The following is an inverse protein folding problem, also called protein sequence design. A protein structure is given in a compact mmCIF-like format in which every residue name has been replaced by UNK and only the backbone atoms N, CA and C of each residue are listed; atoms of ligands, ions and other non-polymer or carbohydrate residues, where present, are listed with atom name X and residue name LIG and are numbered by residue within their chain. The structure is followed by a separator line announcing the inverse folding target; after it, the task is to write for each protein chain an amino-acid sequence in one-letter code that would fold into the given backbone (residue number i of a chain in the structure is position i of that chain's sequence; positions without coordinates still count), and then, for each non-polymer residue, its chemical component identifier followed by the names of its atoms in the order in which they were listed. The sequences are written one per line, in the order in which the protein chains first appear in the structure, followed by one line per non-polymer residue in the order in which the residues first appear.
data_IF_507478791263
#
_entry.id   IF_507478791263
#
_cell.length_a   1.000
_cell.length_b   1.000
_cell.length_c   1.000
_cell.angle_alpha   90.00
_cell.angle_beta   90.00
_cell.angle_gamma   90.00
#
_symmetry.space_group_name_H-M   'P 1'
#
loop_
_entity.id
_entity.type
_entity.pdbx_description
1 polymer ?
#
# COMPACT_ATOMS: atom_id res chain seq x y z
N UNK A 1 31.41 7.57 -29.93
CA UNK A 1 30.08 7.83 -28.98
C UNK A 1 28.58 7.29 -29.04
N UNK A 2 28.68 5.85 -28.87
CA UNK A 2 27.30 5.50 -29.25
C UNK A 2 25.80 6.05 -28.29
N UNK A 3 25.02 6.94 -29.17
CA UNK A 3 23.75 7.06 -28.68
C UNK A 3 22.88 5.53 -27.96
N UNK A 4 23.18 5.21 -26.98
CA UNK A 4 22.06 4.27 -26.66
C UNK A 4 20.55 4.95 -26.19
N UNK A 5 19.46 4.53 -27.77
CA UNK A 5 18.52 4.71 -27.41
C UNK A 5 17.25 4.00 -25.97
N UNK A 6 16.87 4.39 -24.84
CA UNK A 6 16.44 3.76 -24.65
C UNK A 6 14.83 2.73 -25.13
N UNK A 7 15.00 1.64 -25.02
CA UNK A 7 13.84 0.57 -26.24
C UNK A 7 12.99 0.87 -24.69
N UNK A 8 11.83 1.63 -25.56
CA UNK A 8 10.32 1.41 -24.99
C UNK A 8 9.83 0.06 -24.85
N UNK A 9 9.94 -0.62 -23.76
CA UNK A 9 9.30 -1.90 -23.38
C UNK A 9 7.99 -1.92 -23.68
N UNK A 10 7.50 -2.16 -25.08
CA UNK A 10 6.24 -2.33 -24.98
C UNK A 10 5.28 -3.30 -24.14
N UNK A 11 4.73 -2.94 -23.05
CA UNK A 11 4.25 -4.02 -21.80
C UNK A 11 3.00 -4.77 -22.89
N UNK A 12 2.74 -6.26 -22.46
CA UNK A 12 2.33 -7.24 -23.30
C UNK A 12 0.83 -6.63 -22.17
N UNK A 13 -0.24 -6.69 -23.42
CA UNK A 13 -1.52 -6.30 -23.15
C UNK A 13 -2.19 -7.33 -21.84
N UNK A 14 -1.84 -8.64 -21.91
CA UNK A 14 -1.61 -10.15 -20.85
C UNK A 14 -1.14 -9.36 -19.48
N UNK A 15 -0.21 -8.35 -19.56
CA UNK A 15 0.25 -7.93 -17.98
C UNK A 15 -0.66 -7.69 -17.38
N UNK A 16 -1.59 -5.95 -17.80
CA UNK A 16 -2.87 -5.57 -17.59
C UNK A 16 -4.05 -6.21 -16.83
N UNK A 17 -4.15 -7.39 -17.14
CA UNK A 17 -5.00 -8.22 -17.40
C UNK A 17 -4.88 -9.33 -16.03
N UNK A 18 -3.53 -9.35 -16.19
CA UNK A 18 -3.39 -10.07 -15.16
C UNK A 18 -3.30 -9.78 -13.82
N UNK A 19 -2.74 -8.29 -13.91
CA UNK A 19 -3.17 -7.28 -12.51
C UNK A 19 -4.34 -6.95 -11.98
N UNK A 20 -5.20 -6.42 -13.26
CA UNK A 20 -6.59 -6.64 -12.90
C UNK A 20 -7.38 -7.90 -11.78
N UNK A 21 -6.99 -9.08 -12.57
CA UNK A 21 -7.10 -10.02 -11.99
C UNK A 21 -7.36 -10.28 -10.24
N UNK A 22 -5.72 -10.28 -10.60
CA UNK A 22 -4.99 -10.32 -9.11
C UNK A 22 -5.30 -8.72 -7.94
N UNK A 23 -5.89 -7.62 -8.39
CA UNK A 23 -7.14 -6.69 -7.61
C UNK A 23 -8.18 -7.05 -7.45
N UNK A 24 -9.08 -8.02 -7.97
CA UNK A 24 -10.08 -8.59 -8.25
C UNK A 24 -10.07 -9.54 -6.74
N UNK A 25 -9.21 -10.53 -6.63
CA UNK A 25 -8.88 -11.36 -5.35
C UNK A 25 -8.56 -10.18 -4.68
N UNK A 26 -7.71 -9.35 -4.09
CA UNK A 26 -8.05 -8.11 -3.36
C UNK A 26 -8.94 -7.80 -2.67
N UNK A 27 -9.67 -7.55 -3.85
CA UNK A 27 -10.97 -6.92 -3.51
C UNK A 27 -12.14 -8.23 -3.45
N UNK A 28 -12.26 -9.52 -3.13
CA UNK A 28 -13.31 -10.48 -2.38
C UNK A 28 -12.18 -10.78 -1.42
N UNK A 29 -11.23 -10.88 -1.28
CA UNK A 29 -10.62 -10.70 0.55
C UNK A 29 -11.11 -9.46 1.57
N UNK A 30 -10.93 -8.29 0.48
CA UNK A 30 -11.85 -6.94 1.49
C UNK A 30 -13.24 -7.23 2.11
N UNK A 31 -13.84 -8.31 1.19
CA UNK A 31 -15.54 -8.49 1.14
C UNK A 31 -15.76 -9.85 2.21
N UNK A 32 -14.20 -9.96 2.17
CA UNK A 32 -14.48 -11.42 3.35
C UNK A 32 -14.23 -10.94 4.46
N UNK A 33 -13.83 -9.67 5.10
CA UNK A 33 -13.01 -8.57 6.34
C UNK A 33 -14.13 -8.61 6.97
N UNK A 34 -14.88 -8.70 8.28
CA UNK A 34 -15.96 -8.51 9.03
C UNK A 34 -15.71 -7.07 9.25
N UNK A 35 -14.70 -6.15 10.05
CA UNK A 35 -14.29 -5.09 10.02
C UNK A 35 -12.72 -4.26 9.05
N UNK A 36 -13.21 -2.93 9.06
CA UNK A 36 -11.75 -2.57 8.02
C UNK A 36 -12.11 -2.99 6.47
N UNK A 37 -12.55 -4.23 6.00
CA UNK A 37 -12.48 -4.61 4.79
C UNK A 37 -12.95 -4.40 3.48
N UNK A 38 -13.70 -3.09 3.58
CA UNK A 38 -14.50 -2.20 3.18
C UNK A 38 -13.50 -1.75 2.17
N UNK A 39 -12.21 -0.93 3.24
CA UNK A 39 -11.54 -0.02 2.71
C UNK A 39 -9.99 -0.70 1.91
N UNK A 40 -9.94 -1.58 2.09
CA UNK A 40 -9.10 -2.58 1.47
C UNK A 40 -9.89 -2.57 -0.44
N UNK A 41 -11.28 -3.45 -0.03
CA UNK A 41 -12.45 -3.29 -1.19
C UNK A 41 -11.99 -2.35 -2.17
N UNK A 42 -12.03 -0.92 -1.09
CA UNK A 42 -11.86 0.52 -1.85
C UNK A 42 -10.83 0.31 -2.51
N UNK A 43 -9.88 0.40 -2.20
CA UNK A 43 -8.20 0.34 -2.89
C UNK A 43 -7.97 -0.52 -3.70
N UNK A 44 -8.94 -1.76 -3.83
CA UNK A 44 -8.33 -2.68 -4.84
C UNK A 44 -9.21 -2.42 -5.88
N UNK A 45 -10.17 -1.39 -5.46
CA UNK A 45 -11.08 -0.55 -7.19
C UNK A 45 -10.17 0.32 -7.77
N UNK A 46 -9.85 1.17 -6.80
CA UNK A 46 -8.80 2.28 -7.01
C UNK A 46 -7.93 1.61 -7.82
N UNK A 47 -7.13 0.86 -7.90
CA UNK A 47 -6.23 0.06 -8.15
C UNK A 47 -6.69 -0.38 -9.84
N UNK A 48 -7.90 -0.66 -9.84
CA UNK A 48 -8.55 -1.39 -11.35
C UNK A 48 -8.76 0.26 -12.24
N UNK A 49 -9.87 0.96 -11.12
CA UNK A 49 -10.06 1.98 -11.76
C UNK A 49 -8.86 2.70 -12.50
N UNK A 50 -7.26 2.71 -11.78
CA UNK A 50 -6.14 3.37 -12.45
C UNK A 50 -5.77 2.61 -13.83
N UNK A 51 -5.87 1.20 -13.93
CA UNK A 51 -5.18 0.14 -14.94
C UNK A 51 -5.76 0.60 -15.91
N UNK A 52 -7.70 0.46 -15.71
CA UNK A 52 -8.78 1.32 -17.02
C UNK A 52 -8.39 2.32 -17.65
N UNK A 53 -7.91 3.25 -16.95
CA UNK A 53 -7.78 4.35 -17.51
C UNK A 53 -6.19 4.49 -17.95
N UNK A 54 -5.44 3.72 -17.41
CA UNK A 54 -4.28 3.90 -18.27
C UNK A 54 -4.00 3.15 -19.51
N UNK A 55 -5.09 2.22 -19.45
CA UNK A 55 -5.45 1.24 -21.30
C UNK A 55 -5.90 2.20 -21.80
N UNK A 56 -6.59 3.99 -21.20
CA UNK A 56 -7.91 4.35 -21.82
C UNK A 56 -6.84 5.65 -22.86
N UNK A 57 -5.93 5.97 -21.95
CA UNK A 57 -4.91 6.91 -22.07
C UNK A 57 -4.42 6.94 -23.41
N UNK A 58 -4.56 8.33 -24.28
CA UNK A 58 -4.41 8.99 -25.60
C UNK A 58 -3.09 9.19 -25.65
N UNK A 59 -2.20 10.08 -24.88
CA UNK A 59 -0.92 10.54 -24.95
C UNK A 59 -0.12 9.99 -23.48
N UNK A 60 0.82 9.93 -23.48
CA UNK A 60 2.17 9.17 -22.45
C UNK A 60 1.43 8.21 -22.19
N UNK A 61 1.38 7.16 -22.84
CA UNK A 61 0.35 6.20 -22.53
C UNK A 61 1.46 4.92 -21.72
N UNK A 62 2.09 4.93 -22.35
CA UNK A 62 3.06 3.88 -22.22
C UNK A 62 3.66 4.32 -20.33
N UNK A 63 4.00 5.15 -20.39
CA UNK A 63 4.60 6.33 -19.38
C UNK A 63 3.77 6.28 -17.96
N UNK A 64 2.42 6.68 -18.39
CA UNK A 64 0.96 6.49 -17.42
C UNK A 64 0.71 4.72 -17.20
N UNK A 65 1.04 3.88 -18.39
CA UNK A 65 0.74 2.07 -17.51
C UNK A 65 1.71 2.09 -16.76
N UNK A 66 3.10 2.30 -17.21
CA UNK A 66 4.49 2.03 -16.50
C UNK A 66 4.44 2.35 -15.34
N UNK A 67 3.92 3.71 -14.81
CA UNK A 67 3.07 4.26 -13.53
C UNK A 67 2.29 3.12 -12.93
N UNK A 68 1.21 3.62 -13.54
CA UNK A 68 -0.21 2.83 -13.14
C UNK A 68 0.44 1.39 -12.37
N UNK A 69 1.22 0.40 -13.17
CA UNK A 69 1.50 -1.26 -13.08
C UNK A 69 2.32 -0.92 -11.79
N UNK A 70 3.31 0.01 -11.65
CA UNK A 70 4.17 0.23 -10.26
C UNK A 70 3.18 0.41 -9.14
N UNK A 71 2.32 0.94 -9.01
CA UNK A 71 1.27 1.42 -8.08
C UNK A 71 0.16 0.08 -7.68
N UNK A 72 -0.02 -0.07 -8.72
CA UNK A 72 -0.55 -1.51 -8.34
C UNK A 72 -0.29 -2.34 -7.69
N UNK A 73 1.17 -2.53 -8.22
CA UNK A 73 1.99 -3.41 -7.64
C UNK A 73 2.23 -3.22 -6.08
N UNK A 74 2.19 -1.92 -5.91
CA UNK A 74 2.36 -1.79 -4.44
C UNK A 74 1.19 -1.74 -4.11
N UNK A 75 -0.01 -1.56 -4.33
CA UNK A 75 -1.38 -2.01 -3.52
C UNK A 75 -1.36 -3.36 -3.02
N UNK A 76 -1.21 -4.50 -4.08
CA UNK A 76 -0.72 -5.48 -3.96
C UNK A 76 0.41 -6.18 -3.09
N UNK A 77 0.79 -5.74 -2.34
CA UNK A 77 2.19 -5.76 -1.39
C UNK A 77 1.01 -5.49 0.34
N UNK A 78 -0.25 -5.01 -0.12
CA UNK A 78 -1.17 -5.27 1.44
C UNK A 78 -1.89 -6.44 2.01
N UNK A 79 -1.69 -7.43 0.54
CA UNK A 79 -1.92 -8.85 0.89
C UNK A 79 -1.84 -9.48 1.70
N UNK A 80 -0.07 -9.23 2.05
CA UNK A 80 0.19 -10.54 2.97
C UNK A 80 0.22 -9.95 4.88
N UNK A 81 -0.32 -8.85 4.49
CA UNK A 81 -0.87 -8.01 5.79
C UNK A 81 -2.44 -8.48 6.18
N UNK A 82 -3.16 -9.00 5.33
CA UNK A 82 -4.79 -9.20 5.45
C UNK A 82 -4.89 -10.89 5.86
N UNK A 83 -5.31 -11.00 7.31
CA UNK A 83 -6.23 -12.17 7.23
C UNK A 83 -7.29 -11.84 6.96
N UNK A 84 -8.28 -13.13 6.53
CA UNK A 84 -9.47 -13.08 5.33
C UNK A 84 -9.94 -13.49 6.76
N UNK A 85 -11.66 -13.54 6.72
CA UNK A 85 -12.52 -13.73 7.95
C UNK A 85 -12.07 -13.35 9.62
N UNK A 86 -10.68 -12.33 9.65
CA UNK A 86 -10.45 -11.69 11.02
C UNK A 86 -11.07 -10.58 10.67
N UNK A 87 -11.16 -10.15 11.96
CA UNK A 87 -11.36 -8.26 11.90
C UNK A 87 -9.72 -7.76 11.93
N UNK A 88 -9.86 -6.91 11.22
CA UNK A 88 -8.24 -5.81 11.01
C UNK A 88 -8.21 -4.96 12.28
N UNK A 89 -6.78 -5.07 12.92
CA UNK A 89 -6.95 -4.29 14.12
C UNK A 89 -6.59 -2.53 13.78
N UNK A 90 -7.38 -2.31 14.62
CA UNK A 90 -7.36 -0.95 14.09
C UNK A 90 -6.15 -0.01 13.32
N UNK A 91 -4.71 -0.21 13.99
CA UNK A 91 -3.84 0.82 13.76
C UNK A 91 -3.63 0.38 12.12
N UNK A 92 -3.88 -1.04 12.02
CA UNK A 92 -3.81 -1.37 10.24
C UNK A 92 -5.10 -0.78 9.23
N UNK A 93 -6.11 -0.84 10.16
CA UNK A 93 -7.57 -0.24 9.08
C UNK A 93 -6.92 1.52 9.12
N UNK A 94 -6.47 2.31 9.85
CA UNK A 94 -6.68 3.43 10.30
C UNK A 94 -5.14 3.86 9.27
N UNK A 95 -4.10 3.35 8.92
CA UNK A 95 -3.19 3.25 8.15
C UNK A 95 -4.10 2.94 6.61
N UNK A 96 -4.32 1.83 6.26
CA UNK A 96 -5.17 1.66 4.76
C UNK A 96 -5.91 2.92 4.72
N UNK A 97 -7.02 3.25 5.67
CA UNK A 97 -7.88 4.75 5.40
C UNK A 97 -7.00 5.77 4.99
N UNK A 98 -5.81 6.14 5.48
CA UNK A 98 -4.79 6.97 4.96
C UNK A 98 -4.18 6.70 3.62
N UNK A 99 -3.79 5.49 3.85
CA UNK A 99 -3.36 5.09 2.24
C UNK A 99 -4.22 5.19 1.09
N UNK A 100 -5.24 4.87 1.41
CA UNK A 100 -6.72 4.86 0.36
C UNK A 100 -7.12 6.51 0.00
N UNK A 101 -7.22 7.04 1.01
CA UNK A 101 -6.88 8.76 1.13
C UNK A 101 -6.27 9.42 0.66
N UNK A 102 -4.69 9.16 0.17
CA UNK A 102 -4.30 9.88 -0.40
C UNK A 102 -3.97 8.92 -2.17
N UNK A 103 -4.69 7.78 -2.21
CA UNK A 103 -4.78 7.24 -3.47
C UNK A 103 -5.99 7.86 -4.59
N UNK A 104 -7.02 8.09 -3.76
CA UNK A 104 -8.10 8.86 -4.26
C UNK A 104 -7.73 10.29 -4.75
N UNK A 105 -6.76 11.14 -4.06
CA UNK A 105 -6.72 11.99 -4.29
C UNK A 105 -5.69 12.53 -5.64
N UNK A 106 -4.97 11.36 -5.55
CA UNK A 106 -4.46 10.78 -6.95
C UNK A 106 -4.96 10.31 -7.91
N UNK A 107 -5.96 10.07 -7.97
CA UNK A 107 -7.40 9.18 -9.19
C UNK A 107 -7.46 10.52 -9.91
N UNK A 108 -8.10 11.52 -9.31
CA UNK A 108 -8.90 12.66 -9.93
C UNK A 108 -7.72 13.44 -11.09
N UNK A 109 -6.89 13.58 -10.47
CA UNK A 109 -5.80 14.34 -11.72
C UNK A 109 -5.64 13.26 -12.99
N UNK A 110 -5.53 11.91 -12.46
CA UNK A 110 -5.42 11.44 -13.65
C UNK A 110 -6.50 10.90 -14.74
N UNK A 111 -7.68 10.82 -14.59
CA UNK A 111 -8.56 10.76 -14.83
C UNK A 111 -8.93 12.07 -16.16
N UNK A 112 -8.39 13.30 -15.28
CA UNK A 112 -8.18 14.62 -16.29
C UNK A 112 -7.31 14.65 -17.44
N UNK A 113 -5.94 14.15 -17.19
CA UNK A 113 -4.93 13.67 -18.19
C UNK A 113 -5.48 12.76 -18.78
N UNK A 114 -5.84 11.76 -18.71
CA UNK A 114 -6.22 10.43 -19.71
C UNK A 114 -7.23 10.70 -20.36
N UNK A 115 -8.35 11.17 -19.68
CA UNK A 115 -9.63 10.87 -20.16
C UNK A 115 -10.39 11.88 -20.74
N UNK A 116 -9.72 13.46 -20.50
CA UNK A 116 -10.95 14.69 -20.42
C UNK A 116 -10.39 15.28 -21.22
N UNK A 117 -9.03 15.05 -22.31
CA UNK A 117 -8.48 15.67 -23.00
C UNK A 117 -9.85 16.56 -24.02
N UNK A 118 -10.83 16.54 -24.19
CA UNK A 118 -11.43 17.51 -25.32
C UNK A 118 -11.56 18.89 -25.37
N UNK A 119 -10.74 19.22 -24.43
CA UNK A 119 -10.55 20.77 -24.71
C UNK A 119 -9.57 20.99 -25.24
N UNK A 120 -9.56 22.10 -26.45
CA UNK A 120 -8.17 22.48 -26.91
C UNK A 120 -7.28 23.22 -26.85
N UNK A 121 -6.99 22.75 -26.08
CA UNK A 121 -5.66 22.97 -25.02
C UNK A 121 -4.41 21.96 -25.85
N UNK A 122 -3.36 22.42 -26.76
CA UNK A 122 -2.20 21.38 -27.34
C UNK A 122 -1.39 21.31 -26.02
N UNK A 123 -1.75 19.83 -25.14
CA UNK A 123 -1.03 20.09 -23.94
C UNK A 123 0.61 19.47 -25.15
N UNK A 124 1.92 20.45 -24.78
CA UNK A 124 3.47 20.09 -25.10
C UNK A 124 3.42 18.83 -24.42
N UNK A 125 4.26 17.95 -25.10
CA UNK A 125 4.71 16.58 -24.22
C UNK A 125 5.29 16.91 -22.69
N UNK A 126 6.10 18.26 -22.69
CA UNK A 126 6.78 18.63 -21.84
C UNK A 126 5.94 18.54 -20.63
N UNK A 127 4.71 19.53 -20.57
CA UNK A 127 3.57 19.94 -19.97
C UNK A 127 2.69 18.25 -19.27
N UNK A 128 2.43 17.65 -20.35
CA UNK A 128 2.12 16.20 -19.94
C UNK A 128 3.35 15.06 -19.26
N UNK A 129 4.24 15.47 -19.51
CA UNK A 129 5.59 14.98 -18.61
C UNK A 129 5.65 15.51 -17.07
N UNK A 130 5.63 16.59 -16.82
CA UNK A 130 5.43 17.09 -15.55
C UNK A 130 4.67 16.77 -14.97
N UNK A 131 3.20 16.78 -15.40
CA UNK A 131 1.74 16.15 -14.96
C UNK A 131 2.24 14.32 -14.60
N UNK A 132 2.55 13.79 -15.02
CA UNK A 132 2.98 12.44 -15.01
C UNK A 132 3.20 12.55 -13.71
N UNK A 133 4.92 13.26 -13.63
CA UNK A 133 6.27 13.26 -12.49
C UNK A 133 5.57 13.53 -11.55
N UNK A 134 5.07 14.77 -11.27
CA UNK A 134 3.71 15.18 -10.00
C UNK A 134 2.89 13.68 -9.18
N UNK A 135 2.32 13.28 -10.58
CA UNK A 135 1.17 11.74 -9.79
C UNK A 135 2.52 10.71 -9.43
N UNK A 136 3.02 11.27 -9.95
CA UNK A 136 4.13 9.63 -9.67
C UNK A 136 4.81 9.91 -7.81
N UNK A 137 5.13 10.83 -7.88
CA UNK A 137 5.51 11.70 -6.86
C UNK A 137 4.34 11.27 -5.77
N UNK A 138 3.51 12.08 -5.92
CA UNK A 138 2.46 12.04 -4.94
C UNK A 138 1.98 10.44 -4.53
N UNK A 139 1.96 9.30 -5.75
CA UNK A 139 1.46 8.12 -5.55
C UNK A 139 2.49 7.71 -4.78
N UNK A 140 4.27 7.39 -5.08
CA UNK A 140 5.31 6.74 -4.50
C UNK A 140 5.32 7.85 -2.89
N UNK A 141 4.99 8.80 -2.30
CA UNK A 141 4.97 9.27 -1.57
C UNK A 141 3.78 8.39 -0.59
N UNK A 142 2.35 8.20 -0.75
CA UNK A 142 1.25 7.73 -0.43
C UNK A 142 1.84 6.43 -0.08
N UNK A 143 2.76 5.86 -0.72
CA UNK A 143 3.05 4.33 -0.32
C UNK A 143 4.32 4.47 0.24
N UNK A 144 5.11 5.47 0.69
CA UNK A 144 6.13 5.48 1.24
C UNK A 144 6.08 5.69 2.53
N UNK A 145 4.78 6.58 3.05
CA UNK A 145 4.13 7.15 3.85
C UNK A 145 3.90 5.52 4.60
N UNK A 146 2.93 4.85 4.00
CA UNK A 146 2.71 3.59 4.41
C UNK A 146 2.60 2.77 4.92
N UNK A 147 3.91 2.54 3.95
CA UNK A 147 5.32 1.43 4.44
C UNK A 147 5.89 1.78 5.69
N UNK A 148 6.15 3.12 5.97
CA UNK A 148 6.61 3.82 7.31
C UNK A 148 5.59 3.53 8.49
N UNK A 149 4.74 3.96 8.07
CA UNK A 149 4.08 3.88 9.53
C UNK A 149 4.08 2.37 9.56
N UNK A 150 4.28 1.56 8.93
CA UNK A 150 3.68 -0.13 9.02
C UNK A 150 5.01 -0.66 10.08
N UNK A 151 6.13 0.28 9.61
CA UNK A 151 7.43 -0.23 10.01
C UNK A 151 7.38 0.27 11.44
N UNK A 152 6.60 1.47 11.52
CA UNK A 152 6.65 1.96 13.06
C UNK A 152 6.22 1.08 14.12
N UNK A 153 4.51 0.60 13.41
CA UNK A 153 3.63 -0.41 14.05
C UNK A 153 4.29 -1.62 14.97
N UNK A 154 5.39 -2.38 13.66
CA UNK A 154 5.84 -3.33 14.23
C UNK A 154 6.55 -3.13 15.46
N UNK A 155 7.96 -2.30 15.36
CA UNK A 155 8.43 -1.93 16.16
C UNK A 155 8.09 -1.63 17.89
N UNK A 156 6.93 -0.74 17.74
CA UNK A 156 5.93 -0.55 18.68
C UNK A 156 5.53 -1.61 19.38
N UNK A 157 4.98 -2.77 18.85
CA UNK A 157 4.38 -4.54 18.95
C UNK A 157 5.88 -4.59 19.77
N UNK A 158 6.96 -4.78 19.10
CA UNK A 158 8.52 -5.68 19.27
C UNK A 158 8.52 -4.78 21.07
N UNK A 159 8.63 -3.69 20.65
CA UNK A 159 9.09 -3.10 22.21
C UNK A 159 8.00 -3.31 23.41
N UNK A 160 7.14 -3.60 22.90
CA UNK A 160 5.77 -3.74 24.33
C UNK A 160 5.84 -5.33 24.42
N UNK A 161 6.04 -6.53 23.49
CA UNK A 161 6.52 -7.83 23.73
C UNK A 161 8.02 -7.56 24.47
N UNK A 162 9.02 -7.36 24.68
CA UNK A 162 9.94 -6.96 25.12
C UNK A 162 9.99 -6.59 26.68
N UNK A 163 8.88 -5.69 26.59
CA UNK A 163 8.88 -5.05 28.04
C UNK A 163 7.89 -5.95 28.92
N UNK A 164 6.95 -6.55 28.38
CA UNK A 164 6.14 -7.88 28.92
C UNK A 164 7.01 -8.82 29.08
N UNK A 165 7.64 -9.20 28.42
CA UNK A 165 8.67 -10.51 28.76
C UNK A 165 9.83 -10.14 29.99
N UNK A 166 10.17 -8.75 29.69
CA UNK A 166 11.19 -8.29 31.17
C UNK A 166 10.56 -8.53 32.36
N UNK A 167 9.10 -8.05 32.50
CA UNK A 167 8.54 -7.64 33.35
C UNK A 167 8.24 -9.30 33.95
N UNK A 168 7.85 -10.20 33.41
CA UNK A 168 7.82 -11.65 33.27
C UNK A 168 8.59 -12.14 34.40
N UNK A 169 9.60 -11.80 33.05
CA UNK A 169 11.35 -12.49 34.06
C UNK A 169 11.53 -11.57 35.24
N UNK A 170 11.45 -10.76 35.74
CA UNK A 170 11.90 -9.77 37.02
C UNK A 170 10.49 -10.88 38.01
N UNK A 171 9.48 -10.71 37.59
CA UNK A 171 8.49 -11.65 38.42
C UNK A 171 8.77 -12.89 39.20
N UNK A 172 9.60 -14.04 37.90
CA UNK A 172 9.60 -15.10 38.31
C UNK A 172 10.66 -15.17 38.91
N UNK A 173 11.90 -14.60 38.79
CA UNK A 173 12.88 -14.56 39.80
C UNK A 173 12.31 -14.13 41.18
N UNK A 174 11.12 -13.00 41.46
CA UNK A 174 11.46 -12.30 42.98
C UNK A 174 10.08 -14.25 43.35
N UNK A 175 9.59 -14.33 42.72
CA UNK A 175 9.04 -16.11 43.42
C UNK A 175 9.74 -16.80 43.86
N UNK A 176 11.40 -17.13 43.54
CA UNK A 176 12.20 -17.65 43.65
C UNK A 176 12.64 -17.89 44.97
N UNK A 177 12.63 -16.28 45.86
CA UNK A 177 13.79 -15.77 46.48
C UNK A 177 12.88 -16.07 48.14
N UNK A 178 11.55 -16.29 47.92
CA UNK A 178 10.87 -15.83 49.11
C UNK A 178 10.12 -17.60 49.63
N UNK A 179 11.70 -18.34 49.56
CA UNK A 179 11.74 -19.32 50.79
C UNK A 179 12.06 -19.07 52.05
N UNK A 180 10.87 -18.96 53.25
CA UNK A 180 11.37 -18.11 54.68
C UNK A 180 12.36 -19.98 55.12
N UNK A 181 13.14 -19.68 55.86
CA UNK A 181 14.30 -20.63 56.59
C UNK A 181 13.17 -20.74 58.16
N UNK A 182 12.82 -21.95 57.80
CA UNK A 182 12.58 -22.58 59.14
C UNK A 182 13.73 -21.98 60.45
N UNK A 183 13.15 -21.48 61.61
CA UNK A 183 13.59 -20.86 62.91
C UNK A 183 14.47 -21.96 63.14
N UNK A 184 15.47 -22.37 63.86
CA UNK A 184 16.33 -23.28 63.93
C UNK A 184 16.41 -23.18 65.52
N UNK A 185 15.58 -23.73 66.72
CA UNK A 185 15.94 -23.68 68.18
C UNK A 185 16.90 -24.32 68.83
N UNK A 186 17.44 -23.28 69.59
CA UNK A 186 18.37 -24.04 70.07
C UNK A 186 18.62 -23.00 71.24
#
# INVERSE_FOLDING_TARGET
MPKILPSKSRIPKDSVSILINSLKILEGIGEAIPVGGGTVKAIAKIGIALLEVGEKARVARSECLDLLEKTVNQILLIKPHLVAREPMSDDLQERLERYHDALNDAVQPLEQLCVKSKAKMPFTSTRIQEEVDDLRDKLNDAYQTFIFHSWISVDSKMTEVLRGMNALSISHNTQIVSRPGEADEV
#
